data_IF_305550760706
#
_entry.id   IF_305550760706
#
_cell.length_a   1.000
_cell.length_b   1.000
_cell.length_c   1.000
_cell.angle_alpha   90.00
_cell.angle_beta   90.00
_cell.angle_gamma   90.00
#
_symmetry.space_group_name_H-M   'P 1'
#
loop_
_entity.id
_entity.type
_entity.pdbx_description
1 polymer ?
#
# COMPACT_ATOMS: atom_id res chain seq x y z
N UNK A 1 26.57 0.19 -3.76
CA UNK A 1 27.17 0.83 -4.86
C UNK A 1 26.40 2.15 -4.85
N UNK A 2 25.59 2.66 -4.66
CA UNK A 2 25.38 4.36 -4.88
C UNK A 2 25.81 4.73 -3.71
N UNK A 3 25.59 4.36 -2.52
CA UNK A 3 27.01 4.78 -1.29
C UNK A 3 27.90 5.14 -1.79
N UNK A 4 29.01 3.85 -2.11
CA UNK A 4 30.52 4.76 -2.59
C UNK A 4 29.94 5.35 -3.79
N UNK A 5 29.56 5.27 -4.80
CA UNK A 5 29.36 6.54 -5.47
C UNK A 5 29.11 7.84 -4.75
N UNK A 6 28.40 8.20 -3.96
CA UNK A 6 28.30 9.15 -3.04
C UNK A 6 29.60 9.37 -2.09
N UNK A 7 29.96 8.77 -1.88
CA UNK A 7 31.23 8.95 -0.74
C UNK A 7 32.56 9.39 -1.77
N UNK A 8 32.83 8.53 -2.97
CA UNK A 8 33.74 9.24 -3.82
C UNK A 8 33.54 10.84 -4.30
N UNK A 9 32.18 11.32 -4.77
CA UNK A 9 31.67 12.21 -5.02
C UNK A 9 31.98 13.23 -3.69
N UNK A 10 31.77 12.73 -2.77
CA UNK A 10 32.15 13.61 -1.34
C UNK A 10 33.71 13.70 -1.06
N UNK A 11 34.57 12.89 -1.49
CA UNK A 11 36.14 12.68 -1.36
C UNK A 11 36.41 13.69 -2.79
N UNK A 12 35.48 14.16 -3.96
CA UNK A 12 36.05 14.91 -4.64
C UNK A 12 36.56 14.55 -6.38
N UNK A 13 35.94 13.18 -6.06
CA UNK A 13 36.36 12.47 -7.65
C UNK A 13 35.03 12.88 -8.60
N UNK A 14 34.86 13.14 -9.66
CA UNK A 14 33.70 13.41 -10.53
C UNK A 14 32.98 12.49 -10.58
N UNK A 15 31.44 12.71 -10.88
CA UNK A 15 30.70 11.54 -10.82
C UNK A 15 30.66 10.35 -11.72
N UNK A 16 31.18 10.90 -12.84
CA UNK A 16 31.59 9.78 -14.06
C UNK A 16 32.44 8.72 -13.47
N UNK A 17 33.57 9.56 -13.00
CA UNK A 17 34.85 8.41 -12.44
C UNK A 17 34.10 7.75 -11.33
N UNK A 18 33.52 8.13 -10.35
CA UNK A 18 32.33 7.28 -9.47
C UNK A 18 31.39 6.44 -9.69
N UNK A 19 30.78 6.62 -11.09
CA UNK A 19 29.84 5.51 -11.22
C UNK A 19 31.11 4.55 -12.37
N UNK A 20 32.36 4.78 -12.88
CA UNK A 20 33.39 4.18 -13.51
C UNK A 20 33.38 3.31 -12.46
N UNK A 21 34.19 3.54 -11.45
CA UNK A 21 34.87 2.97 -10.55
C UNK A 21 33.69 1.98 -9.58
N UNK A 22 32.76 2.38 -9.67
CA UNK A 22 31.59 1.58 -8.51
C UNK A 22 30.59 0.51 -9.58
N UNK A 23 30.63 0.85 -11.05
CA UNK A 23 29.47 0.46 -11.59
C UNK A 23 30.14 -0.17 -12.89
N UNK A 24 31.02 -0.85 -12.94
CA UNK A 24 31.41 -1.60 -14.17
C UNK A 24 30.33 -2.10 -15.17
N UNK A 25 29.51 -2.41 -14.86
CA UNK A 25 28.51 -2.63 -15.61
C UNK A 25 27.32 -1.76 -16.73
N UNK A 26 27.69 -0.46 -16.28
CA UNK A 26 27.37 0.38 -17.29
C UNK A 26 27.93 0.83 -18.08
N UNK A 27 26.92 1.03 -19.56
CA UNK A 27 27.85 1.27 -20.77
C UNK A 27 28.52 2.70 -20.49
N UNK A 28 29.82 2.54 -21.78
CA UNK A 28 30.77 3.56 -21.94
C UNK A 28 29.83 4.84 -21.97
N UNK A 29 28.69 4.98 -23.13
CA UNK A 29 28.33 5.93 -23.47
C UNK A 29 27.20 6.69 -22.69
N UNK A 30 27.06 5.73 -21.51
CA UNK A 30 26.30 6.37 -20.14
C UNK A 30 27.51 7.33 -19.68
N UNK A 31 28.61 6.63 -19.00
CA UNK A 31 30.03 7.24 -18.30
C UNK A 31 30.44 8.56 -19.55
N UNK A 32 30.43 8.49 -20.50
CA UNK A 32 30.77 9.72 -21.25
C UNK A 32 29.88 10.99 -21.14
N UNK A 33 28.66 10.21 -21.31
CA UNK A 33 27.33 11.49 -21.57
C UNK A 33 27.32 11.96 -20.03
N UNK A 34 27.22 11.63 -19.20
CA UNK A 34 27.90 12.29 -17.34
C UNK A 34 28.84 12.94 -17.33
N UNK A 35 30.08 12.39 -17.96
CA UNK A 35 31.47 13.20 -18.05
C UNK A 35 30.92 14.43 -18.92
N UNK A 36 30.69 14.15 -20.26
CA UNK A 36 30.14 15.77 -20.60
C UNK A 36 29.64 16.99 -20.04
N UNK A 37 28.15 16.26 -19.02
CA UNK A 37 27.26 17.06 -18.51
C UNK A 37 28.11 17.88 -16.79
N UNK A 38 29.19 17.30 -16.75
CA UNK A 38 29.75 17.52 -15.61
C UNK A 38 30.58 19.00 -16.19
N UNK A 39 31.45 18.57 -17.20
CA UNK A 39 31.97 19.44 -17.78
C UNK A 39 31.97 20.83 -17.82
N UNK A 40 30.52 20.79 -18.69
CA UNK A 40 29.85 21.42 -19.51
C UNK A 40 28.53 22.35 -18.13
N UNK A 41 28.74 21.51 -17.21
CA UNK A 41 27.57 22.31 -16.04
C UNK A 41 26.48 21.88 -16.52
N UNK A 42 25.91 21.13 -17.44
CA UNK A 42 24.86 20.43 -18.14
C UNK A 42 24.06 19.29 -17.39
N UNK A 43 24.78 18.79 -16.36
CA UNK A 43 24.32 17.78 -15.90
C UNK A 43 22.39 17.02 -15.97
N UNK A 44 21.89 18.55 -15.18
CA UNK A 44 20.38 18.04 -15.53
C UNK A 44 20.09 18.02 -17.11
N UNK A 45 20.29 18.12 -18.35
CA UNK A 45 20.22 18.28 -19.40
C UNK A 45 21.12 16.88 -19.76
N UNK A 46 21.47 16.08 -19.75
CA UNK A 46 22.66 15.27 -19.71
C UNK A 46 21.59 13.71 -19.17
N UNK A 47 21.49 14.10 -18.22
CA UNK A 47 20.03 12.77 -17.38
C UNK A 47 19.10 12.52 -18.20
N UNK A 48 18.45 14.12 -18.33
CA UNK A 48 17.50 13.85 -19.45
C UNK A 48 17.46 13.42 -20.77
N UNK A 49 18.81 13.89 -21.22
CA UNK A 49 19.07 12.96 -22.98
C UNK A 49 19.23 11.20 -22.57
N UNK A 50 19.61 10.94 -21.08
CA UNK A 50 20.53 9.44 -20.82
C UNK A 50 18.91 8.96 -20.65
N UNK A 51 17.84 9.38 -20.07
CA UNK A 51 16.80 9.25 -19.60
C UNK A 51 15.46 8.75 -21.15
N UNK A 52 15.72 9.58 -22.32
CA UNK A 52 15.40 9.76 -23.34
C UNK A 52 16.01 8.77 -24.21
N UNK A 53 17.40 8.38 -24.13
CA UNK A 53 17.69 7.56 -25.16
C UNK A 53 17.56 5.79 -24.62
N UNK A 54 17.99 6.05 -23.13
CA UNK A 54 17.30 4.52 -22.80
C UNK A 54 15.88 4.37 -22.64
N UNK A 55 14.98 5.05 -22.80
CA UNK A 55 13.43 5.14 -22.75
C UNK A 55 13.15 4.99 -24.17
N UNK A 56 14.04 5.22 -25.15
CA UNK A 56 13.45 5.10 -26.58
C UNK A 56 14.68 3.74 -27.13
N UNK A 57 15.55 3.11 -26.15
CA UNK A 57 16.33 2.00 -26.51
C UNK A 57 15.57 0.96 -25.86
N UNK A 58 14.92 1.24 -24.37
CA UNK A 58 13.96 0.30 -24.13
C UNK A 58 13.15 -0.07 -24.93
N UNK A 59 12.52 0.57 -26.28
CA UNK A 59 11.85 0.14 -27.13
C UNK A 59 11.91 -1.45 -27.88
N UNK A 60 13.63 -1.91 -27.89
CA UNK A 60 14.26 -2.76 -28.62
C UNK A 60 14.68 -3.80 -27.76
N UNK A 61 14.97 -3.59 -26.44
CA UNK A 61 15.46 -4.40 -25.57
C UNK A 61 15.08 -5.29 -24.73
N UNK A 62 15.14 -6.21 -25.14
CA UNK A 62 14.87 -7.38 -23.89
C UNK A 62 14.77 -6.75 -22.48
N UNK A 63 13.95 -6.99 -21.79
CA UNK A 63 14.15 -6.97 -20.83
C UNK A 63 14.65 -7.99 -19.92
N UNK A 64 16.10 -7.82 -19.24
CA UNK A 64 16.54 -8.72 -18.88
C UNK A 64 16.11 -9.16 -17.10
N UNK A 65 15.35 -10.00 -17.37
CA UNK A 65 14.32 -10.15 -15.87
C UNK A 65 15.56 -10.84 -14.85
N UNK A 66 16.32 -11.79 -15.57
CA UNK A 66 17.73 -11.85 -14.57
C UNK A 66 18.20 -11.15 -13.39
N UNK A 67 18.54 -9.63 -14.15
CA UNK A 67 19.11 -8.46 -13.43
C UNK A 67 17.89 -8.09 -12.06
N UNK A 68 16.91 -7.90 -12.51
CA UNK A 68 15.77 -7.72 -11.67
C UNK A 68 15.56 -8.58 -10.70
N UNK A 69 15.64 -9.83 -11.18
CA UNK A 69 15.84 -10.98 -10.12
C UNK A 69 16.35 -11.53 -8.95
N UNK A 70 17.86 -10.37 -9.33
CA UNK A 70 18.97 -10.34 -8.30
C UNK A 70 18.44 -9.07 -6.86
N UNK A 71 17.30 -8.42 -7.28
CA UNK A 71 17.10 -7.50 -6.64
C UNK A 71 15.69 -8.00 -5.82
N UNK A 72 14.80 -8.10 -6.82
CA UNK A 72 13.30 -8.23 -6.88
C UNK A 72 13.09 -9.71 -6.71
N UNK A 73 12.21 -10.45 -5.56
CA UNK A 73 11.78 -11.85 -5.80
C UNK A 73 11.31 -12.15 -6.38
N UNK A 74 10.30 -11.29 -7.00
CA UNK A 74 9.42 -11.45 -8.51
C UNK A 74 9.56 -10.11 -9.51
N UNK A 75 9.91 -10.65 -10.29
CA UNK A 75 9.94 -9.89 -12.01
C UNK A 75 9.87 -10.18 -13.05
N UNK A 76 7.96 -9.49 -13.49
CA UNK A 76 6.69 -10.25 -14.25
C UNK A 76 6.34 -8.80 -15.00
N UNK A 77 5.77 -9.93 -16.65
CA UNK A 77 5.40 -8.93 -17.36
C UNK A 77 3.63 -9.00 -17.38
N UNK A 78 2.61 -8.00 -17.35
CA UNK A 78 1.52 -8.16 -17.19
C UNK A 78 0.74 -7.49 -17.87
N UNK A 79 -0.48 -8.10 -18.77
CA UNK A 79 -0.96 -7.56 -19.29
C UNK A 79 -2.21 -7.49 -18.40
N UNK A 80 -2.58 -6.41 -17.74
CA UNK A 80 -3.88 -5.65 -16.85
C UNK A 80 -5.43 -5.89 -17.79
N UNK A 81 -4.81 -5.96 -18.83
CA UNK A 81 -6.65 -6.18 -19.43
C UNK A 81 -7.11 -7.23 -19.85
N UNK A 82 -6.65 -8.62 -20.07
CA UNK A 82 -6.86 -9.31 -20.25
C UNK A 82 -5.88 -10.45 -18.79
N UNK A 83 -5.31 -9.51 -17.75
CA UNK A 83 -5.04 -10.39 -16.06
C UNK A 83 -4.54 -11.31 -16.13
N UNK A 84 -3.34 -11.75 -17.63
CA UNK A 84 -2.29 -12.54 -17.64
C UNK A 84 -1.11 -11.81 -17.38
N UNK A 85 -0.08 -12.93 -17.12
CA UNK A 85 1.15 -13.15 -16.90
C UNK A 85 2.35 -12.96 -18.73
N UNK A 86 2.75 -12.39 -19.11
CA UNK A 86 3.64 -13.26 -19.67
C UNK A 86 4.44 -13.54 -19.41
N UNK A 87 5.32 -14.57 -19.83
CA UNK A 87 6.12 -15.78 -19.71
C UNK A 87 6.81 -15.60 -20.94
N UNK A 88 8.88 -15.48 -20.76
CA UNK A 88 9.93 -15.15 -21.76
C UNK A 88 9.73 -17.13 -22.43
N UNK A 89 9.85 -16.69 -23.54
CA UNK A 89 10.48 -18.16 -24.03
C UNK A 89 11.69 -17.94 -24.79
N UNK A 90 12.62 -18.55 -25.75
CA UNK A 90 13.67 -18.02 -26.62
C UNK A 90 13.41 -17.21 -27.84
N UNK A 91 12.17 -17.22 -28.07
CA UNK A 91 12.08 -16.51 -29.32
C UNK A 91 10.89 -15.43 -29.27
N UNK A 92 11.01 -14.59 -27.72
CA UNK A 92 9.67 -14.10 -27.57
C UNK A 92 9.01 -14.24 -25.64
N UNK A 93 8.49 -13.17 -25.53
CA UNK A 93 7.24 -13.44 -25.06
C UNK A 93 6.12 -13.82 -25.85
N UNK A 94 5.23 -14.69 -24.71
CA UNK A 94 3.67 -15.92 -24.51
C UNK A 94 3.74 -15.46 -23.35
N UNK A 95 1.92 -15.12 -23.74
CA UNK A 95 1.10 -15.56 -23.39
C UNK A 95 1.03 -16.76 -21.69
N UNK A 96 1.26 -16.67 -20.96
CA UNK A 96 1.19 -17.84 -20.16
C UNK A 96 -0.65 -17.67 -19.72
N UNK A 97 -1.33 -18.20 -20.63
CA UNK A 97 -2.65 -18.50 -20.63
C UNK A 97 -3.20 -19.12 -19.03
N UNK A 98 -2.22 -19.70 -18.68
CA UNK A 98 -2.88 -20.56 -17.51
C UNK A 98 -3.46 -20.22 -15.98
N UNK A 99 -2.48 -18.66 -15.72
CA UNK A 99 -2.66 -17.95 -14.46
C UNK A 99 -3.34 -16.96 -14.96
N UNK A 100 -3.76 -16.27 -13.83
CA UNK A 100 -4.62 -15.08 -13.76
C UNK A 100 -3.44 -14.08 -13.13
N UNK A 101 -2.82 -12.89 -13.26
CA UNK A 101 -1.56 -11.91 -13.11
C UNK A 101 -2.38 -11.68 -11.22
N UNK A 102 -3.45 -11.90 -11.24
CA UNK A 102 -3.73 -11.93 -9.66
C UNK A 102 -3.64 -13.31 -8.83
N UNK A 103 -3.19 -14.15 -9.37
CA UNK A 103 -3.30 -15.53 -8.98
C UNK A 103 -1.82 -15.61 -7.97
N UNK A 104 -0.95 -14.99 -8.57
CA UNK A 104 0.05 -14.58 -7.45
C UNK A 104 -0.04 -14.59 -5.93
N UNK A 105 -1.06 -13.41 -5.69
CA UNK A 105 -1.46 -12.75 -4.63
C UNK A 105 -2.36 -14.11 -3.88
N UNK A 106 -2.70 -15.21 -4.89
CA UNK A 106 -3.77 -16.58 -3.90
C UNK A 106 -5.30 -15.54 -4.18
N UNK A 107 -4.93 -14.69 -4.95
CA UNK A 107 -6.38 -13.85 -5.12
C UNK A 107 -7.66 -14.46 -5.92
N UNK A 108 -9.04 -14.90 -5.81
CA UNK A 108 -9.52 -15.89 -6.53
C UNK A 108 -10.64 -14.56 -7.68
N UNK A 109 -10.13 -13.33 -7.66
CA UNK A 109 -10.51 -12.55 -8.51
C UNK A 109 -9.70 -11.12 -8.90
N UNK A 110 -10.16 -10.24 -10.00
CA UNK A 110 -8.99 -9.31 -10.19
C UNK A 110 -8.97 -8.22 -9.46
N UNK A 111 -7.81 -7.86 -9.12
CA UNK A 111 -7.73 -6.27 -7.99
C UNK A 111 -8.04 -5.72 -8.02
N UNK A 112 -8.81 -4.54 -7.14
CA UNK A 112 -9.67 -3.84 -7.64
C UNK A 112 -8.90 -2.38 -7.55
N UNK A 113 -7.30 -2.44 -6.68
CA UNK A 113 -6.43 -1.58 -6.64
C UNK A 113 -5.54 -1.65 -7.43
N UNK A 114 -5.59 -2.07 -9.24
CA UNK A 114 -4.68 -2.56 -9.95
C UNK A 114 -3.69 -1.78 -10.36
N UNK A 115 -2.54 -1.35 -9.71
CA UNK A 115 -1.79 -0.53 -9.93
C UNK A 115 -0.78 -0.63 -11.34
N UNK A 116 -1.58 -2.17 -11.61
CA UNK A 116 -0.62 -2.17 -13.32
C UNK A 116 -2.08 -1.52 -14.38
N UNK A 117 -2.95 -1.59 -13.98
CA UNK A 117 -4.04 -0.80 -14.69
C UNK A 117 -4.21 0.78 -14.62
N UNK A 118 -3.40 1.43 -14.03
CA UNK A 118 -3.27 2.91 -13.39
C UNK A 118 -2.17 2.92 -14.10
N UNK A 119 -1.12 2.10 -14.00
CA UNK A 119 0.41 2.28 -14.80
C UNK A 119 -0.25 2.64 -16.69
N UNK A 120 -1.07 1.43 -17.19
CA UNK A 120 -1.32 1.65 -18.67
C UNK A 120 -2.01 2.88 -18.64
N UNK A 121 -2.95 3.55 -17.99
CA UNK A 121 -3.61 4.99 -17.94
C UNK A 121 -2.61 5.89 -18.54
N UNK A 122 -2.00 6.12 -17.02
CA UNK A 122 -1.10 6.99 -16.87
C UNK A 122 0.48 7.31 -17.78
N UNK A 123 0.71 6.17 -17.53
CA UNK A 123 2.11 5.74 -17.96
C UNK A 123 3.57 6.48 -17.12
N UNK A 124 2.96 6.18 -15.75
CA UNK A 124 3.08 7.01 -14.67
C UNK A 124 3.76 5.68 -13.58
N UNK A 125 4.87 5.36 -12.98
CA UNK A 125 5.30 4.48 -12.36
C UNK A 125 4.12 4.53 -10.72
N UNK A 126 3.83 3.69 -10.87
CA UNK A 126 2.65 3.18 -8.98
C UNK A 126 3.81 2.13 -8.67
N UNK A 127 3.22 2.66 -7.07
CA UNK A 127 3.27 1.01 -6.08
C UNK A 127 2.23 0.97 -5.43
N UNK A 128 2.38 -0.07 -4.58
CA UNK A 128 1.34 -0.56 -3.34
C UNK A 128 2.27 -1.47 -2.96
N UNK A 129 1.50 -1.83 -1.33
CA UNK A 129 1.94 -2.61 -0.68
C UNK A 129 1.14 -4.26 -0.75
N UNK A 130 1.32 -5.76 -0.93
CA UNK A 130 0.43 -6.69 -0.53
C UNK A 130 0.82 -7.43 0.38
N UNK A 131 -0.46 -8.03 0.77
CA UNK A 131 0.19 -9.20 1.89
C UNK A 131 -0.47 -10.49 1.20
N UNK A 132 0.46 -11.30 1.86
CA UNK A 132 0.00 -12.73 1.77
C UNK A 132 0.27 -13.90 2.65
N UNK A 133 -0.58 -14.55 3.10
CA UNK A 133 -0.82 -14.70 4.69
C UNK A 133 0.50 -13.79 5.75
N UNK A 134 0.84 -14.12 6.74
CA UNK A 134 2.12 -12.98 6.75
C UNK A 134 3.06 -12.11 6.22
N UNK A 135 3.52 -12.49 4.96
CA UNK A 135 4.25 -11.72 4.70
C UNK A 135 3.29 -10.45 3.94
N UNK A 136 4.74 -9.41 3.71
CA UNK A 136 4.44 -8.21 3.21
C UNK A 136 5.02 -7.77 1.87
N UNK A 137 4.74 -7.24 0.79
CA UNK A 137 5.32 -7.39 -0.04
C UNK A 137 5.12 -6.05 -1.08
N UNK A 138 6.44 -5.39 -1.24
CA UNK A 138 6.24 -4.40 -1.74
C UNK A 138 6.20 -4.50 -3.49
N UNK A 139 5.42 -4.11 -4.55
CA UNK A 139 4.97 -3.97 -5.66
C UNK A 139 5.60 -2.80 -6.38
N UNK A 140 6.21 -2.58 -7.09
CA UNK A 140 6.45 -1.35 -8.08
C UNK A 140 6.07 -2.17 -9.49
N UNK A 141 5.19 -1.13 -10.15
CA UNK A 141 4.73 -1.40 -11.45
C UNK A 141 5.15 -0.30 -12.41
N UNK A 142 5.71 -0.10 -12.96
CA UNK A 142 6.26 0.63 -14.50
C UNK A 142 5.59 -0.14 -16.07
N UNK A 143 5.37 1.16 -16.86
CA UNK A 143 4.50 0.99 -18.34
C UNK A 143 6.35 0.66 -18.80
N UNK A 144 5.51 -0.26 -19.48
CA UNK A 144 6.59 -0.83 -20.74
C UNK A 144 6.03 -1.44 -22.06
N UNK A 145 6.77 -1.42 -23.48
CA UNK A 145 6.03 -1.93 -24.56
C UNK A 145 6.86 -2.71 -24.94
N UNK A 146 6.50 -3.88 -25.55
CA UNK A 146 6.76 -4.89 -26.52
C UNK A 146 6.28 -5.52 -27.29
N UNK A 147 7.13 -5.48 -28.32
CA UNK A 147 6.63 -5.53 -29.54
C UNK A 147 5.74 -5.02 -30.24
N UNK A 148 5.76 -3.37 -29.60
CA UNK A 148 4.66 -2.00 -30.14
C UNK A 148 3.46 -2.42 -28.80
N UNK A 149 3.49 -3.26 -28.52
CA UNK A 149 2.14 -3.76 -27.25
C UNK A 149 2.20 -3.06 -26.23
N UNK A 150 1.48 -2.37 -25.02
CA UNK A 150 1.44 -1.80 -23.95
C UNK A 150 1.56 -2.97 -22.77
N UNK A 151 2.64 -2.91 -21.85
CA UNK A 151 2.46 -3.55 -20.52
C UNK A 151 2.77 -3.09 -19.31
N UNK A 152 2.53 -3.86 -18.18
CA UNK A 152 3.07 -3.25 -16.81
C UNK A 152 4.33 -4.62 -16.76
N UNK A 153 5.61 -4.10 -16.24
CA UNK A 153 6.88 -4.24 -15.64
C UNK A 153 5.80 -4.49 -14.08
N UNK A 154 6.61 -5.14 -13.02
CA UNK A 154 5.76 -5.80 -11.94
C UNK A 154 7.06 -5.94 -11.22
N UNK A 155 7.65 -5.75 -10.44
CA UNK A 155 8.79 -5.66 -9.35
C UNK A 155 8.03 -6.04 -8.15
N UNK A 156 8.54 -6.96 -7.58
CA UNK A 156 7.99 -7.35 -6.37
C UNK A 156 9.43 -7.90 -5.06
N UNK A 157 9.53 -7.27 -3.83
CA UNK A 157 10.04 -7.60 -2.98
C UNK A 157 9.60 -7.74 -1.68
N UNK A 158 9.84 -9.09 -1.24
CA UNK A 158 9.40 -9.69 0.04
C UNK A 158 9.89 -8.95 0.56
N UNK A 159 9.08 -8.39 2.26
CA UNK A 159 9.99 -7.29 2.97
C UNK A 159 10.03 -8.41 4.77
N UNK A 160 10.84 -8.93 4.80
CA UNK A 160 11.14 -9.70 5.81
C UNK A 160 11.09 -8.75 7.13
N UNK A 161 10.38 -9.51 8.24
CA UNK A 161 10.68 -8.85 9.55
C UNK A 161 12.26 -8.56 9.94
N UNK A 162 13.04 -9.76 9.76
CA UNK A 162 14.47 -9.91 10.21
C UNK A 162 15.11 -9.02 8.92
N UNK A 163 14.47 -8.61 8.36
CA UNK A 163 15.79 -7.69 7.12
C UNK A 163 15.63 -6.30 7.56
N UNK A 164 15.12 -6.29 8.78
CA UNK A 164 14.61 -4.74 9.58
C UNK A 164 16.22 -4.45 10.27
N UNK A 165 17.14 -5.41 10.51
CA UNK A 165 17.81 -5.33 11.38
C UNK A 165 19.39 -5.76 10.45
N UNK A 166 19.26 -5.80 9.11
CA UNK A 166 20.61 -6.02 8.28
C UNK A 166 20.70 -4.63 7.32
N UNK A 167 21.98 -3.85 8.05
CA UNK A 167 22.99 -2.66 7.72
C UNK A 167 22.65 -2.49 5.85
N UNK A 168 22.65 -3.38 4.82
CA UNK A 168 23.00 -3.79 3.44
C UNK A 168 22.17 -3.32 2.35
N UNK A 169 20.78 -3.09 2.87
CA UNK A 169 20.09 -2.50 1.57
C UNK A 169 19.02 -1.09 1.73
N UNK A 170 20.08 -0.44 1.45
CA UNK A 170 19.31 1.21 1.01
C UNK A 170 17.85 1.24 0.09
N UNK A 171 17.84 0.52 -0.52
CA UNK A 171 16.63 0.46 -1.17
C UNK A 171 15.10 -0.44 -0.20
N UNK A 172 15.74 -1.58 0.82
CA UNK A 172 15.02 -1.89 1.55
C UNK A 172 14.48 -1.08 3.28
N UNK A 173 15.47 -0.55 2.98
CA UNK A 173 15.33 0.70 4.18
C UNK A 173 14.48 2.02 3.50
N UNK A 174 14.77 2.41 2.62
CA UNK A 174 13.54 3.39 2.09
C UNK A 174 11.92 3.02 1.78
N UNK A 175 12.40 1.40 1.66
CA UNK A 175 10.57 0.72 1.64
C UNK A 175 9.96 0.56 2.68
N UNK A 176 10.93 0.41 3.49
CA UNK A 176 10.62 0.01 4.75
C UNK A 176 10.30 1.65 5.78
N UNK A 177 10.69 2.44 5.37
CA UNK A 177 11.12 3.73 6.30
C UNK A 177 9.46 4.68 5.51
N UNK A 178 9.06 4.11 4.03
CA UNK A 178 8.40 4.73 3.51
C UNK A 178 7.12 4.16 4.26
N UNK A 179 6.88 2.98 4.19
CA UNK A 179 5.59 1.91 4.88
C UNK A 179 5.48 2.93 6.16
N UNK A 180 6.64 2.79 7.31
CA UNK A 180 6.19 3.14 8.42
C UNK A 180 5.79 4.51 8.88
N UNK A 181 5.66 5.31 7.76
CA UNK A 181 5.31 6.36 7.71
C UNK A 181 3.82 6.55 8.04
N UNK A 182 3.12 5.37 7.17
CA UNK A 182 1.63 5.17 6.99
C UNK A 182 1.34 4.12 8.08
N UNK A 183 1.80 3.64 8.77
CA UNK A 183 1.53 2.59 10.09
C UNK A 183 1.99 3.22 11.35
N UNK A 184 0.63 3.14 12.03
CA UNK A 184 0.20 3.21 13.47
C UNK A 184 1.24 2.55 13.89
N UNK A 185 2.55 2.82 14.95
CA UNK A 185 3.62 2.03 16.07
C UNK A 185 3.20 1.35 16.53
N UNK A 186 1.78 1.31 17.58
CA UNK A 186 0.88 0.93 18.37
C UNK A 186 0.13 -0.58 17.78
N UNK A 187 -0.84 0.17 17.20
CA UNK A 187 -1.88 -0.96 16.07
C UNK A 187 -1.15 -1.79 14.68
N UNK A 188 -0.19 -1.46 14.55
CA UNK A 188 0.33 -1.74 13.02
C UNK A 188 -0.95 -2.10 12.01
N UNK A 189 -2.02 -0.81 12.34
CA UNK A 189 -2.96 -1.15 10.95
C UNK A 189 -2.35 0.43 10.59
N UNK A 190 -3.05 0.80 9.27
CA UNK A 190 -2.52 2.35 8.81
C UNK A 190 -3.07 3.25 9.79
N UNK A 191 -2.30 4.56 9.52
CA UNK A 191 -2.56 5.64 10.32
C UNK A 191 -3.09 6.65 9.73
N UNK A 192 -3.16 8.02 10.20
CA UNK A 192 -3.81 8.81 10.12
C UNK A 192 -3.38 10.00 8.67
N UNK A 193 -2.06 9.59 8.75
CA UNK A 193 -1.57 10.15 7.85
C UNK A 193 -1.60 9.19 6.19
N UNK A 194 -1.89 7.85 6.68
CA UNK A 194 -2.34 7.26 4.90
C UNK A 194 -3.83 7.78 4.78
N UNK A 195 -4.51 7.86 5.61
CA UNK A 195 -5.51 8.31 5.16
C UNK A 195 -5.83 9.94 4.49
N UNK A 196 -5.04 10.79 5.06
CA UNK A 196 -4.89 11.99 4.82
C UNK A 196 -4.33 12.23 3.27
N UNK A 197 -3.40 11.43 2.94
CA UNK A 197 -2.84 11.27 1.80
C UNK A 197 -3.08 10.39 0.34
N UNK A 198 -3.61 9.30 1.12
CA UNK A 198 -4.84 8.34 0.12
C UNK A 198 -5.86 7.96 -0.07
N UNK A 199 -6.83 8.55 1.01
CA UNK A 199 -8.22 8.11 0.69
C UNK A 199 -8.67 8.93 1.07
N UNK A 200 -8.18 10.15 1.54
CA UNK A 200 -9.36 11.30 1.36
C UNK A 200 -9.73 12.04 0.29
N UNK A 201 -9.64 11.81 -0.99
CA UNK A 201 -9.79 12.32 -2.02
C UNK A 201 -10.18 11.02 -2.80
N UNK A 202 -10.65 9.92 -2.50
CA UNK A 202 -11.23 8.97 -2.96
C UNK A 202 -12.38 9.43 -3.43
N UNK A 203 -12.99 8.95 -4.50
CA UNK A 203 -14.29 8.63 -4.94
C UNK A 203 -14.31 7.47 -5.59
N UNK A 204 -16.21 7.06 -5.28
CA UNK A 204 -16.62 6.14 -5.85
C UNK A 204 -17.32 5.66 -4.91
N UNK A 205 -17.90 4.15 -4.66
CA UNK A 205 -19.41 3.61 -3.96
C UNK A 205 -18.53 2.82 -2.61
N UNK A 206 -18.42 3.33 -1.60
CA UNK A 206 -17.43 2.36 -0.57
C UNK A 206 -19.04 2.32 0.64
N UNK A 207 -19.01 1.76 1.16
CA UNK A 207 -19.62 1.35 2.55
C UNK A 207 -18.29 1.71 3.60
N UNK A 208 -18.39 2.47 4.63
CA UNK A 208 -17.71 3.27 5.74
C UNK A 208 -17.80 3.18 6.86
N UNK A 209 -17.14 2.70 7.71
CA UNK A 209 -17.01 2.88 9.49
C UNK A 209 -16.24 3.77 10.43
N UNK A 210 -17.00 4.37 10.96
CA UNK A 210 -16.43 4.69 12.37
C UNK A 210 -16.19 4.20 13.59
N UNK A 211 -15.57 3.42 14.47
CA UNK A 211 -15.71 2.95 15.36
C UNK A 211 -14.49 4.17 16.66
N UNK A 212 -14.93 3.83 17.70
CA UNK A 212 -14.73 4.26 18.27
C UNK A 212 -14.67 3.36 19.95
N UNK A 213 -13.15 3.56 20.63
CA UNK A 213 -13.44 2.74 21.98
C UNK A 213 -14.24 2.96 23.17
N UNK A 214 -15.08 2.50 23.28
CA UNK A 214 -16.00 3.08 24.86
C UNK A 214 -14.81 2.86 26.47
N UNK A 215 -15.26 4.18 26.75
CA UNK A 215 -14.76 4.64 27.95
C UNK A 215 -13.39 4.20 27.83
N UNK A 216 -12.56 4.33 26.84
CA UNK A 216 -10.93 4.36 26.77
C UNK A 216 -10.31 4.87 27.53
N UNK A 217 -10.17 6.25 27.74
CA UNK A 217 -10.10 7.11 28.75
C UNK A 217 -9.60 6.31 30.32
N UNK A 218 -10.90 5.77 30.47
CA UNK A 218 -10.92 4.70 31.84
C UNK A 218 -10.06 3.92 31.83
N UNK A 219 -9.80 3.55 30.63
CA UNK A 219 -9.15 2.10 30.40
C UNK A 219 -7.98 2.62 31.35
N UNK A 220 -7.13 3.51 30.18
CA UNK A 220 -5.86 4.21 30.70
C UNK A 220 -5.83 4.22 32.03
N UNK A 221 -6.89 5.39 32.82
CA UNK A 221 -6.68 5.86 34.10
C UNK A 221 -6.57 4.57 34.94
N UNK A 222 -7.80 3.63 34.78
CA UNK A 222 -7.51 2.29 35.90
C UNK A 222 -6.21 1.91 35.36
N UNK A 223 -6.06 1.11 34.53
CA UNK A 223 -4.90 -0.15 34.34
C UNK A 223 -3.68 0.76 33.69
N UNK A 224 -3.38 1.58 33.55
CA UNK A 224 -2.56 2.51 32.83
C UNK A 224 -2.15 2.36 31.27
N UNK A 225 -1.62 2.98 30.85
CA UNK A 225 -1.29 3.42 29.30
C UNK A 225 -1.25 2.14 28.70
N UNK A 226 -0.46 0.58 29.25
CA UNK A 226 0.10 0.11 28.74
C UNK A 226 -0.67 -0.73 28.14
N UNK A 227 -2.13 -1.05 29.43
CA UNK A 227 -2.89 -1.68 29.01
C UNK A 227 -4.03 -0.75 28.08
N UNK A 228 -3.89 0.40 27.99
CA UNK A 228 -4.78 0.83 26.98
C UNK A 228 -4.06 0.83 25.89
N UNK A 229 -2.67 0.58 25.51
CA UNK A 229 -1.75 0.19 23.79
C UNK A 229 -2.60 -1.03 23.66
N UNK A 230 -2.23 -1.83 24.60
CA UNK A 230 -2.86 -3.41 24.57
C UNK A 230 -3.95 -3.77 23.99
N UNK A 231 -5.04 -2.44 24.50
CA UNK A 231 -5.87 -3.03 24.13
C UNK A 231 -6.53 -2.39 22.32
N UNK A 232 -5.97 -1.36 22.41
CA UNK A 232 -6.12 -0.84 21.00
C UNK A 232 -5.14 -1.86 20.05
N UNK A 233 -4.52 -2.77 20.50
CA UNK A 233 -3.53 -3.73 19.50
C UNK A 233 -4.53 -4.63 19.33
N UNK A 234 -5.02 -5.46 20.40
CA UNK A 234 -5.76 -6.22 20.20
C UNK A 234 -7.02 -5.85 19.44
N UNK A 235 -7.48 -5.03 19.53
CA UNK A 235 -9.14 -4.23 18.57
C UNK A 235 -8.50 -4.20 17.21
N UNK A 236 -7.69 -3.73 17.02
CA UNK A 236 -7.38 -3.61 15.78
C UNK A 236 -7.10 -4.76 15.38
N UNK A 237 -6.35 -6.04 15.39
CA UNK A 237 -5.94 -7.05 15.37
C UNK A 237 -7.31 -8.51 15.30
N UNK A 238 -8.53 -8.05 16.06
CA UNK A 238 -9.68 -8.61 15.76
C UNK A 238 -10.17 -7.41 14.94
N UNK A 239 -10.65 -6.52 14.68
CA UNK A 239 -11.17 -6.08 13.53
C UNK A 239 -10.53 -6.48 12.02
N UNK A 240 -9.47 -6.34 12.06
CA UNK A 240 -8.31 -6.77 11.03
C UNK A 240 -8.67 -8.29 10.60
N UNK A 241 -8.56 -9.37 11.48
CA UNK A 241 -9.11 -10.73 11.08
C UNK A 241 -10.66 -10.94 10.69
N UNK A 242 -11.55 -9.40 10.81
CA UNK A 242 -12.70 -9.92 10.36
C UNK A 242 -12.95 -8.97 9.13
N UNK A 243 -11.89 -8.77 8.60
CA UNK A 243 -12.44 -7.92 7.24
C UNK A 243 -10.96 -8.46 5.90
N UNK A 244 -11.79 -7.95 4.56
CA UNK A 244 -10.52 -8.70 3.59
C UNK A 244 -9.67 -7.64 3.72
N UNK A 245 -8.32 -8.06 2.78
CA UNK A 245 -7.29 -7.89 2.42
C UNK A 245 -7.44 -6.47 1.70
N UNK A 246 -8.37 -6.42 1.15
CA UNK A 246 -8.73 -5.10 -0.13
C UNK A 246 -9.57 -4.40 0.96
N UNK A 247 -9.98 -4.33 1.92
CA UNK A 247 -10.17 -3.40 2.88
C UNK A 247 -9.26 -2.61 3.83
N UNK A 248 -9.76 -1.34 4.18
CA UNK A 248 -8.41 -0.27 4.52
C UNK A 248 -9.32 -0.22 5.75
N UNK A 249 -8.54 -0.60 7.14
CA UNK A 249 -8.33 0.06 8.51
C UNK A 249 -7.10 1.01 8.88
N UNK A 250 -7.61 1.80 9.80
CA UNK A 250 -6.96 3.04 9.78
C UNK A 250 -7.41 3.32 11.33
N UNK A 251 -6.07 3.33 11.91
CA UNK A 251 -6.52 4.40 13.64
C UNK A 251 -6.50 5.87 12.92
N UNK A 252 -7.17 6.72 12.91
CA UNK A 252 -7.57 8.47 12.81
C UNK A 252 -7.09 9.19 14.04
N UNK A 253 -7.68 8.44 15.27
CA UNK A 253 -7.05 9.40 16.54
C UNK A 253 -6.92 8.00 17.46
N UNK A 254 -6.84 8.76 18.76
CA UNK A 254 -6.36 8.41 19.54
C UNK A 254 -6.99 6.53 20.40
N UNK A 255 -8.31 6.55 20.18
CA UNK A 255 -9.38 5.54 20.36
C UNK A 255 -10.01 5.47 18.91
N UNK A 256 -10.23 6.10 18.23
CA UNK A 256 -10.91 5.76 16.82
C UNK A 256 -9.91 5.35 15.69
N UNK A 257 -10.89 4.45 14.80
CA UNK A 257 -10.48 3.72 13.98
C UNK A 257 -11.41 3.99 12.37
N UNK A 258 -10.86 4.12 11.60
CA UNK A 258 -11.60 4.30 10.18
C UNK A 258 -11.62 2.98 9.84
N UNK A 259 -12.45 2.26 9.40
CA UNK A 259 -12.95 1.45 8.38
C UNK A 259 -13.58 1.71 6.80
N UNK A 260 -12.88 1.43 6.08
CA UNK A 260 -13.14 1.46 4.21
C UNK A 260 -13.26 0.05 4.08
N UNK A 261 -14.20 -0.67 3.50
CA UNK A 261 -14.95 -1.42 2.30
C UNK A 261 -15.31 -1.11 1.35
N UNK A 262 -14.46 -1.31 0.13
CA UNK A 262 -14.50 -1.24 -1.29
C UNK A 262 -15.56 -1.94 -1.85
N UNK A 263 -16.34 -2.88 -1.03
CA UNK A 263 -17.05 -3.99 -2.54
C UNK A 263 -17.86 -4.58 -1.21
N UNK A 264 -18.66 -3.47 -0.54
CA UNK A 264 -19.63 -4.10 1.03
C UNK A 264 -20.94 -3.54 0.58
N UNK A 265 -21.99 -4.31 0.43
CA UNK A 265 -23.17 -3.68 -0.35
C UNK A 265 -23.83 -3.41 0.89
N UNK A 266 -24.69 -2.56 0.62
CA UNK A 266 -25.37 -1.52 1.92
C UNK A 266 -26.29 -2.22 3.19
N UNK A 267 -26.95 -3.79 2.36
CA UNK A 267 -27.56 -4.20 2.93
C UNK A 267 -26.31 -5.35 3.84
N UNK A 268 -25.51 -5.81 3.77
CA UNK A 268 -24.26 -6.33 4.34
C UNK A 268 -24.01 -5.56 5.39
N UNK A 269 -23.55 -3.86 5.18
CA UNK A 269 -22.66 -3.64 5.75
C UNK A 269 -23.08 -3.81 7.60
N UNK A 270 -24.39 -3.74 8.28
CA UNK A 270 -24.92 -3.23 9.51
C UNK A 270 -24.63 -4.99 9.47
N UNK A 271 -24.91 -6.09 9.24
CA UNK A 271 -24.52 -7.37 10.05
C UNK A 271 -22.93 -7.17 10.37
N UNK A 272 -21.78 -6.92 8.94
CA UNK A 272 -20.65 -6.94 8.81
C UNK A 272 -20.15 -5.87 10.16
N UNK A 273 -20.54 -5.18 10.34
CA UNK A 273 -20.18 -4.68 12.08
C UNK A 273 -21.03 -4.84 13.37
N UNK A 274 -21.65 -5.30 13.06
CA UNK A 274 -22.07 -6.45 14.48
C UNK A 274 -21.62 -7.25 14.60
N UNK A 275 -20.86 -8.12 13.71
CA UNK A 275 -19.89 -9.14 13.33
C UNK A 275 -18.90 -8.61 13.89
N UNK A 276 -18.34 -7.29 13.93
CA UNK A 276 -16.97 -6.91 14.08
C UNK A 276 -16.96 -6.24 16.11
N UNK A 277 -18.38 -5.79 16.33
CA UNK A 277 -18.54 -5.06 17.58
C UNK A 277 -18.76 -6.13 18.33
N UNK A 278 -19.58 -7.57 18.18
CA UNK A 278 -19.36 -8.52 19.20
C UNK A 278 -17.99 -9.37 19.20
N UNK A 279 -17.14 -9.47 18.25
CA UNK A 279 -15.59 -9.77 17.89
C UNK A 279 -15.04 -9.06 19.20
N UNK A 280 -15.18 -7.99 19.18
CA UNK A 280 -14.53 -7.08 20.07
C UNK A 280 -14.96 -6.84 21.16
N UNK A 281 -16.33 -7.33 21.85
CA UNK A 281 -16.65 -7.91 23.34
C UNK A 281 -15.87 -9.09 23.60
N UNK A 282 -15.40 -10.27 22.76
CA UNK A 282 -14.46 -11.03 23.26
C UNK A 282 -13.34 -10.96 23.25
N UNK A 283 -12.70 -9.87 23.31
CA UNK A 283 -11.63 -9.68 23.32
C UNK A 283 -11.07 -10.16 24.55
N UNK A 284 -9.80 -11.06 25.04
CA UNK A 284 -9.28 -11.16 26.22
C UNK A 284 -8.15 -10.96 26.39
N UNK A 285 -7.18 -9.91 27.33
CA UNK A 285 -6.21 -9.86 27.54
C UNK A 285 -5.75 -10.27 28.48
N UNK A 286 -4.72 -11.18 28.45
CA UNK A 286 -4.14 -12.59 29.28
C UNK A 286 -3.94 -11.60 30.52
N UNK A 287 -2.81 -9.91 30.30
CA UNK A 287 -2.27 -9.26 31.51
C UNK A 287 -2.99 -8.42 32.25
N UNK A 288 -4.27 -8.42 31.22
CA UNK A 288 -5.35 -7.72 32.45
C UNK A 288 -6.59 -8.02 32.25
N UNK A 289 -6.51 -9.59 32.55
CA UNK A 289 -8.20 -9.91 32.76
C UNK A 289 -9.53 -8.94 32.97
N UNK A 290 -9.77 -8.78 34.07
CA UNK A 290 -10.64 -7.81 34.28
C UNK A 290 -10.85 -6.64 33.01
N UNK A 291 -10.09 -6.58 31.98
CA UNK A 291 -10.41 -5.22 31.23
C UNK A 291 -11.15 -5.67 30.32
N UNK A 292 -12.41 -5.38 30.01
CA UNK A 292 -13.39 -5.44 28.91
C UNK A 292 -12.98 -3.89 27.99
N UNK A 293 -13.16 -5.05 26.71
CA UNK A 293 -13.40 -4.26 25.21
C UNK A 293 -14.35 -4.07 24.72
N UNK A 294 -14.92 -2.97 24.80
CA UNK A 294 -16.45 -2.38 23.51
C UNK A 294 -16.31 -1.10 22.83
N UNK A 295 -16.98 -0.94 21.72
CA UNK A 295 -16.81 0.19 20.55
C UNK A 295 -18.16 0.72 20.07
N UNK A 296 -18.72 1.83 19.98
CA UNK A 296 -19.32 2.27 18.95
C UNK A 296 -18.99 2.35 17.49
N UNK A 297 -19.96 1.93 16.70
CA UNK A 297 -19.54 2.02 15.64
C UNK A 297 -20.85 2.60 14.75
N UNK A 298 -20.14 3.69 13.81
CA UNK A 298 -21.02 4.35 13.10
C UNK A 298 -20.70 3.93 11.50
N UNK A 299 -21.96 3.23 10.63
CA UNK A 299 -22.04 2.94 9.62
C UNK A 299 -22.16 3.85 8.33
N UNK A 300 -21.49 4.24 7.45
CA UNK A 300 -22.23 4.44 5.79
C UNK A 300 -21.92 3.78 4.84
N UNK A 301 -22.99 3.82 4.07
CA UNK A 301 -22.71 3.88 2.47
C UNK A 301 -23.15 5.08 2.09
N UNK A 302 -22.27 5.35 0.73
CA UNK A 302 -22.36 6.48 -0.20
C UNK A 302 -21.73 5.97 -1.12
N UNK A 303 -22.20 6.72 -2.76
CA UNK A 303 -21.57 6.88 -3.65
C UNK A 303 -20.98 8.49 -3.77
N UNK A 304 -19.93 8.72 -4.61
CA UNK A 304 -19.18 9.71 -4.74
C UNK A 304 -17.79 9.82 -3.92
N UNK A 305 -17.83 11.86 -3.17
CA UNK A 305 -16.64 11.43 -2.49
C UNK A 305 -16.85 10.89 -1.24
N UNK A 306 -15.91 10.15 -0.64
CA UNK A 306 -15.46 9.86 0.15
C UNK A 306 -15.65 10.49 1.84
N UNK A 307 -15.37 11.71 1.79
CA UNK A 307 -15.66 12.87 2.89
C UNK A 307 -17.38 13.05 3.29
N UNK A 308 -18.12 12.58 2.41
CA UNK A 308 -19.35 12.82 2.18
C UNK A 308 -20.18 11.28 3.21
N UNK A 309 -19.35 10.21 3.00
CA UNK A 309 -19.70 8.80 3.49
C UNK A 309 -19.02 8.96 5.06
N UNK A 310 -17.72 9.72 5.38
CA UNK A 310 -17.29 9.56 6.48
C UNK A 310 -18.13 10.78 7.52
N UNK A 311 -18.74 11.73 6.62
CA UNK A 311 -19.48 13.03 7.45
C UNK A 311 -20.59 12.02 8.24
N UNK A 312 -21.27 10.69 7.12
CA UNK A 312 -22.43 10.27 7.40
C UNK A 312 -21.97 9.02 8.39
N UNK A 313 -20.92 8.66 7.91
CA UNK A 313 -20.24 7.67 9.54
C UNK A 313 -20.61 8.09 11.12
N UNK A 314 -19.55 9.45 10.63
CA UNK A 314 -19.66 10.38 11.94
C UNK A 314 -21.03 10.45 12.27
N UNK A 315 -22.32 10.92 12.09
CA UNK A 315 -23.84 11.12 12.49
C UNK A 315 -24.11 9.83 13.32
N UNK A 316 -23.58 8.71 12.49
CA UNK A 316 -24.10 7.51 12.74
C UNK A 316 -22.94 6.96 14.25
N UNK A 317 -22.36 7.16 14.36
CA UNK A 317 -21.10 6.68 15.42
C UNK A 317 -22.10 7.96 16.56
N UNK A 318 -22.23 8.95 16.29
CA UNK A 318 -22.52 9.63 17.73
C UNK A 318 -23.55 9.03 18.21
N UNK A 319 -24.52 8.83 17.28
CA UNK A 319 -25.96 8.11 17.83
C UNK A 319 -25.39 6.55 18.64
N UNK A 320 -24.95 5.91 18.08
CA UNK A 320 -24.52 4.32 18.99
C UNK A 320 -23.55 5.07 20.40
N UNK A 321 -22.79 6.00 20.47
CA UNK A 321 -22.03 6.63 21.77
C UNK A 321 -23.01 7.01 22.33
N UNK A 322 -24.09 7.15 22.63
CA UNK A 322 -25.51 7.62 23.13
C UNK A 322 -25.93 5.95 24.42
N UNK A 323 -25.54 5.13 23.15
CA UNK A 323 -26.01 4.11 23.76
C UNK A 323 -24.90 3.13 24.31
N UNK A 324 -23.98 3.22 23.76
CA UNK A 324 -22.38 2.55 23.80
C UNK A 324 -22.44 1.33 23.38
N UNK A 325 -21.24 0.66 23.33
CA UNK A 325 -21.61 -1.15 22.53
C UNK A 325 -22.36 -1.60 21.46
N UNK A 326 -22.82 -0.57 20.45
CA UNK A 326 -23.62 -0.78 19.35
C UNK A 326 -23.61 -0.02 17.99
N UNK A 327 -23.97 -0.73 17.11
CA UNK A 327 -23.75 -0.67 16.21
C UNK A 327 -24.83 0.65 15.52
N UNK A 328 -24.59 1.71 14.82
CA UNK A 328 -25.68 2.55 14.19
C UNK A 328 -25.30 2.66 12.78
N UNK A 329 -26.31 2.71 11.68
CA UNK A 329 -26.77 3.41 10.14
C UNK A 329 -26.93 4.24 10.10
N UNK A 330 -26.23 5.11 9.35
CA UNK A 330 -26.78 6.38 8.35
C UNK A 330 -27.95 6.21 7.57
N UNK A 331 -29.22 6.46 7.69
CA UNK A 331 -30.09 5.67 6.73
C UNK A 331 -30.24 7.27 6.56
N UNK A 332 -30.48 7.48 5.44
CA UNK A 332 -31.26 8.95 4.71
C UNK A 332 -32.74 8.78 5.15
N UNK A 333 -32.95 10.17 5.64
CA UNK A 333 -34.73 10.62 5.65
C UNK A 333 -35.00 10.32 4.71
N UNK A 334 -36.52 8.99 4.20
CA UNK A 334 -37.15 8.91 3.13
C UNK A 334 -37.53 10.59 3.50
N UNK A 335 -37.21 11.70 2.15
CA UNK A 335 -38.34 12.67 1.64
C UNK A 335 -39.63 12.67 1.72
N UNK A 336 -40.28 12.90 2.66
CA UNK A 336 -41.75 12.19 2.42
C UNK A 336 -42.00 13.05 1.40
N UNK A 337 -42.68 12.56 -0.08
CA UNK A 337 -43.15 13.22 -0.85
C UNK A 337 -44.62 13.54 -0.50
N UNK A 338 -44.91 14.80 -0.01
CA UNK A 338 -46.16 15.15 0.19
C UNK A 338 -46.49 15.76 -1.58
#
# INVERSE_FOLDING_TARGET
MLEKVAEDIGAGYSMAQSFENNMPGLPKTFIETVRAGEQSGALEECFKRLHRYYDKSAKTKVINTMTYRRIFDIARLVDPGICVELTKRDEGYTLKKSEHCYAVWKKKRRCENCISQEVLRTHKPQTKLETRESDIYYVLASFIEVDGRPYSLELVKRIKSDDMFERENVLNQLLVRNWQVYMDSVTKVYNRRYYDERLKNLEGRFSFAMIDMDNFKHINDRFGHQAGDAALYRAAQTIKSQIRSDDELVRYGGDEFFLLFRDLPQQILEKKLQSIRAALDEIIIEEYPELHISASIGGAFAAGRISRTIRRADLAMYQAKLKKDCVAIYREAKEHET
#
